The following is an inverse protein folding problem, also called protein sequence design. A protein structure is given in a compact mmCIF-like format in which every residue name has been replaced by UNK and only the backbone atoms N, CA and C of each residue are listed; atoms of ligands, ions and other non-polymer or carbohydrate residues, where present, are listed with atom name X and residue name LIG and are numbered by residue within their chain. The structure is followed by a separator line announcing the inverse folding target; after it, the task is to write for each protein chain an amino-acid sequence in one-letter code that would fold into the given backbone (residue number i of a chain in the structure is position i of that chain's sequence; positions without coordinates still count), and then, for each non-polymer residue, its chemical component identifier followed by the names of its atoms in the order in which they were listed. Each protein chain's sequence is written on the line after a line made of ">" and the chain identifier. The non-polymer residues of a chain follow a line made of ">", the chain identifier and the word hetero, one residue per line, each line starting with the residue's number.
data_IF_942053858208
#
_entry.id   IF_942053858208
#
_cell.length_a   1.000
_cell.length_b   1.000
_cell.length_c   1.000
_cell.angle_alpha   90.00
_cell.angle_beta   90.00
_cell.angle_gamma   90.00
#
_symmetry.space_group_name_H-M   'P 1'
#
loop_
_entity.id
_entity.type
_entity.pdbx_description
1 polymer ?
#
# COMPACT_ATOMS: atom_id res chain seq x y z
N UNK A 1 6.78 8.12 79.00
CA UNK A 1 6.64 7.46 77.35
C UNK A 1 6.25 8.59 76.65
N UNK A 2 8.03 8.79 75.38
CA UNK A 2 7.36 9.78 74.38
C UNK A 2 7.35 8.80 73.39
N UNK A 3 5.87 9.69 72.86
CA UNK A 3 4.98 8.66 71.50
C UNK A 3 5.66 9.18 70.25
N UNK A 4 6.51 7.76 70.56
CA UNK A 4 7.39 7.67 68.93
C UNK A 4 6.74 7.58 67.66
N UNK A 5 5.50 7.25 67.77
CA UNK A 5 4.79 6.95 66.37
C UNK A 5 4.65 8.27 65.99
N UNK A 6 4.15 9.67 66.10
CA UNK A 6 4.37 10.53 65.59
C UNK A 6 5.21 10.91 64.73
N UNK A 7 6.99 10.94 65.00
CA UNK A 7 7.64 11.41 64.28
C UNK A 7 7.65 10.47 62.88
N UNK A 8 7.57 9.01 63.17
CA UNK A 8 7.01 7.97 62.11
C UNK A 8 6.13 8.19 60.80
N UNK A 9 5.21 8.68 61.78
CA UNK A 9 3.98 9.01 60.52
C UNK A 9 3.68 10.41 59.60
N UNK A 10 4.44 11.24 60.43
CA UNK A 10 5.13 12.55 59.61
C UNK A 10 6.27 11.72 58.69
N UNK A 11 6.62 11.13 58.50
CA UNK A 11 8.24 11.12 58.06
C UNK A 11 7.60 10.07 56.51
N UNK A 12 6.39 8.95 57.03
CA UNK A 12 5.69 8.17 56.18
C UNK A 12 4.77 9.38 55.24
N UNK A 13 3.62 10.11 55.85
CA UNK A 13 3.26 11.10 55.20
C UNK A 13 3.88 12.05 54.11
N UNK A 14 4.88 12.34 54.50
CA UNK A 14 6.49 12.89 53.62
C UNK A 14 6.25 12.43 52.30
N UNK A 15 6.93 10.75 52.45
CA UNK A 15 7.34 10.04 51.42
C UNK A 15 6.06 9.84 50.49
N UNK A 16 4.81 9.57 51.04
CA UNK A 16 3.53 9.42 50.53
C UNK A 16 3.21 10.21 49.35
N UNK A 17 3.32 11.23 50.12
CA UNK A 17 3.06 12.75 49.26
C UNK A 17 3.96 13.16 48.05
N UNK A 18 5.25 12.59 48.20
CA UNK A 18 6.03 12.87 47.49
C UNK A 18 6.19 11.97 46.50
N UNK A 19 5.68 10.53 46.18
CA UNK A 19 5.45 9.20 45.59
C UNK A 19 4.42 9.54 44.91
N UNK A 20 3.01 10.68 45.10
CA UNK A 20 2.46 10.76 44.81
C UNK A 20 2.53 11.57 44.03
N UNK A 21 3.13 12.84 44.18
CA UNK A 21 3.55 13.67 43.13
C UNK A 21 4.35 13.28 42.02
N UNK A 22 5.68 12.32 42.20
CA UNK A 22 5.96 11.62 41.12
C UNK A 22 4.95 11.00 40.50
N UNK A 23 4.32 10.28 40.76
CA UNK A 23 3.44 9.48 39.75
C UNK A 23 2.98 10.49 38.97
N UNK A 24 1.88 11.60 39.73
CA UNK A 24 1.35 12.36 39.06
C UNK A 24 2.27 13.37 38.07
N UNK A 25 3.11 13.80 37.84
CA UNK A 25 4.37 14.09 37.42
C UNK A 25 4.99 13.09 35.80
N UNK A 26 4.95 12.11 36.57
CA UNK A 26 5.54 10.83 35.43
C UNK A 26 3.78 10.27 34.38
N UNK A 27 2.88 10.47 34.67
CA UNK A 27 1.94 9.99 34.28
C UNK A 27 1.31 11.18 33.72
N UNK A 28 1.26 12.60 33.89
CA UNK A 28 1.13 13.83 32.76
C UNK A 28 2.48 14.14 31.97
N UNK A 29 3.38 13.08 31.53
CA UNK A 29 4.64 13.52 31.30
C UNK A 29 4.24 12.23 30.20
N UNK A 30 4.07 11.31 30.46
CA UNK A 30 3.96 9.95 29.30
C UNK A 30 2.24 10.49 28.68
N UNK A 31 1.20 11.14 29.02
CA UNK A 31 0.38 11.55 28.27
C UNK A 31 0.27 12.58 27.38
N UNK A 32 1.15 13.51 27.50
CA UNK A 32 1.94 14.50 26.77
C UNK A 32 2.67 13.87 25.19
N UNK A 33 3.67 12.78 25.60
CA UNK A 33 4.52 12.26 24.97
C UNK A 33 4.05 11.22 23.77
N UNK A 34 2.58 10.74 24.90
CA UNK A 34 1.60 9.59 23.74
C UNK A 34 0.74 10.66 22.97
N UNK A 35 0.05 11.77 22.77
CA UNK A 35 -0.49 12.42 22.28
C UNK A 35 0.25 13.23 21.17
N UNK A 36 2.33 13.37 21.12
CA UNK A 36 3.13 13.47 20.54
C UNK A 36 3.12 13.07 19.32
N UNK A 37 3.34 12.06 19.90
CA UNK A 37 3.32 10.16 18.99
C UNK A 37 2.25 10.48 18.06
N UNK A 38 1.24 10.23 18.65
CA UNK A 38 -0.07 9.99 17.84
C UNK A 38 -0.41 11.03 16.99
N UNK A 39 0.04 12.53 17.20
CA UNK A 39 0.49 13.81 16.12
C UNK A 39 1.08 13.65 15.05
N UNK A 40 2.67 12.53 15.57
CA UNK A 40 3.00 12.80 14.74
C UNK A 40 3.07 11.68 13.39
N UNK A 41 2.66 10.72 14.11
CA UNK A 41 2.00 9.54 13.47
C UNK A 41 0.91 9.63 12.35
N UNK A 42 0.06 10.43 12.58
CA UNK A 42 -0.80 10.96 11.28
C UNK A 42 -0.65 12.02 10.86
N UNK A 43 0.55 12.42 10.55
CA UNK A 43 1.42 13.79 10.22
C UNK A 43 2.13 12.60 9.24
N UNK A 44 2.99 11.91 9.99
CA UNK A 44 3.36 10.74 9.09
C UNK A 44 3.25 10.10 7.55
N UNK A 45 1.21 9.81 8.38
CA UNK A 45 0.33 8.48 7.51
C UNK A 45 0.22 9.56 6.39
N UNK A 46 -0.48 11.12 6.64
CA UNK A 46 -0.94 12.09 5.76
C UNK A 46 0.48 12.20 4.94
N UNK A 47 1.62 12.39 4.80
CA UNK A 47 2.64 12.70 3.94
C UNK A 47 2.58 11.82 3.23
N UNK A 48 2.70 10.25 3.74
CA UNK A 48 2.91 8.85 2.85
C UNK A 48 2.03 8.60 1.94
N UNK A 49 0.62 8.89 2.56
CA UNK A 49 -0.32 8.87 1.87
C UNK A 49 -0.70 9.97 0.31
N UNK A 50 -0.18 11.02 0.77
CA UNK A 50 0.00 12.16 -0.15
C UNK A 50 1.32 11.70 -1.22
N UNK A 51 2.44 11.62 -0.49
CA UNK A 51 3.66 10.70 -1.29
C UNK A 51 3.26 9.26 -2.51
N UNK A 52 2.34 9.05 -1.91
CA UNK A 52 1.71 7.93 -2.67
C UNK A 52 0.85 8.29 -3.97
N UNK A 53 -0.30 8.90 -3.31
CA UNK A 53 -0.67 9.77 -4.53
C UNK A 53 -0.20 10.66 -5.43
N UNK A 54 0.46 11.41 -5.03
CA UNK A 54 1.47 11.99 -6.29
C UNK A 54 2.49 10.73 -7.17
N UNK A 55 3.05 9.67 -6.67
CA UNK A 55 3.56 8.66 -7.52
C UNK A 55 2.47 8.11 -8.42
N UNK A 56 1.00 7.60 -8.04
CA UNK A 56 0.08 7.27 -8.83
C UNK A 56 0.07 8.55 -9.56
N UNK A 57 -0.56 9.27 -9.62
CA UNK A 57 -0.87 10.58 -10.48
C UNK A 57 -0.06 10.67 -11.74
N UNK A 58 1.60 10.58 -11.38
CA UNK A 58 2.63 10.54 -12.33
C UNK A 58 2.49 9.16 -13.39
N UNK A 59 2.16 8.45 -12.99
CA UNK A 59 1.49 7.13 -13.76
C UNK A 59 0.03 6.95 -14.68
N UNK A 60 -0.53 7.71 -14.49
CA UNK A 60 -2.45 7.73 -15.19
C UNK A 60 -1.85 7.61 -16.39
N UNK A 61 -1.03 8.65 -16.82
CA UNK A 61 -0.47 8.31 -18.88
C UNK A 61 -0.39 7.31 -19.14
N UNK A 62 1.25 6.41 -18.17
CA UNK A 62 1.72 5.37 -18.03
C UNK A 62 0.65 4.35 -18.38
N UNK A 63 -0.34 4.34 -17.70
CA UNK A 63 -1.55 3.48 -17.38
C UNK A 63 -2.92 3.28 -18.90
N UNK A 64 -3.13 4.61 -18.74
CA UNK A 64 -3.52 4.70 -20.50
C UNK A 64 -2.39 4.00 -21.50
N UNK A 65 -1.69 4.38 -22.17
CA UNK A 65 -0.88 3.91 -22.89
C UNK A 65 -0.50 2.20 -22.68
N UNK A 66 -0.48 1.42 -21.34
CA UNK A 66 -0.47 0.26 -21.01
C UNK A 66 -2.09 -0.29 -21.35
N UNK A 67 -2.86 -0.07 -21.16
CA UNK A 67 -4.12 -0.21 -21.48
C UNK A 67 -4.20 -0.62 -23.31
N UNK A 68 -4.04 0.58 -23.60
CA UNK A 68 -4.20 0.52 -24.99
C UNK A 68 -3.11 -0.28 -25.85
N UNK A 69 -1.70 -0.63 -25.25
CA UNK A 69 -0.80 -1.60 -25.65
C UNK A 69 -1.46 -2.71 -25.48
N UNK A 70 -2.03 -3.28 -24.43
CA UNK A 70 -2.68 -4.71 -24.06
C UNK A 70 -3.34 -4.90 -24.98
N UNK A 71 -4.43 -3.90 -25.42
CA UNK A 71 -5.87 -4.16 -26.32
C UNK A 71 -4.85 -4.72 -27.80
N UNK A 72 -3.82 -3.69 -27.93
CA UNK A 72 -3.20 -4.21 -29.29
C UNK A 72 -2.38 -5.56 -29.15
N UNK A 73 -1.84 -6.00 -28.12
CA UNK A 73 -1.26 -7.36 -27.76
C UNK A 73 -2.06 -8.39 -28.21
N UNK A 74 -3.22 -8.42 -27.32
CA UNK A 74 -3.97 -9.35 -27.11
C UNK A 74 -4.57 -9.61 -28.68
N UNK A 75 -5.02 -8.64 -29.73
CA UNK A 75 -5.30 -8.94 -31.02
C UNK A 75 -4.64 -9.74 -31.60
N UNK A 76 -2.78 -9.75 -31.34
CA UNK A 76 -1.95 -9.96 -32.07
C UNK A 76 -1.29 -11.79 -32.38
N UNK A 77 -0.34 -12.06 -33.12
CA UNK A 77 -0.59 -13.16 -33.13
C UNK A 77 0.34 -13.59 -32.16
N UNK A 78 1.19 -12.96 -31.34
CA UNK A 78 1.91 -13.18 -30.37
C UNK A 78 1.32 -12.86 -29.01
N UNK A 79 0.14 -12.72 -28.84
CA UNK A 79 -0.57 -12.83 -27.96
C UNK A 79 -1.77 -13.42 -27.67
N UNK A 80 -3.56 -13.03 -27.43
CA UNK A 80 -3.88 -14.19 -27.17
C UNK A 80 -4.86 -14.24 -28.63
N UNK A 81 -4.62 -13.41 -29.96
CA UNK A 81 -5.67 -13.97 -31.52
C UNK A 81 -6.63 -13.51 -31.19
N UNK A 82 -7.19 -12.56 -30.37
CA UNK A 82 -8.73 -11.69 -29.94
C UNK A 82 -8.74 -10.61 -30.94
N UNK A 83 -9.53 -10.99 -31.75
CA UNK A 83 -10.00 -9.88 -32.61
C UNK A 83 -10.30 -8.59 -32.09
N UNK A 84 -10.58 -8.42 -30.91
CA UNK A 84 -11.62 -7.56 -30.70
C UNK A 84 -10.74 -6.83 -29.52
N UNK A 85 -9.53 -7.57 -29.00
CA UNK A 85 -8.33 -7.17 -27.95
C UNK A 85 -9.03 -7.17 -26.96
N UNK A 86 -9.09 -6.31 -26.04
CA UNK A 86 -9.44 -5.99 -24.63
C UNK A 86 -11.03 -5.87 -24.78
N UNK A 87 -11.95 -5.98 -26.01
CA UNK A 87 -13.05 -6.14 -26.01
C UNK A 87 -13.85 -7.39 -25.90
N UNK A 88 -14.93 -7.60 -24.94
CA UNK A 88 -15.70 -9.59 -25.00
C UNK A 88 -16.66 -9.15 -25.55
N UNK A 89 -17.03 -9.25 -26.93
CA UNK A 89 -17.97 -9.69 -27.76
C UNK A 89 -19.38 -10.65 -26.97
N UNK A 90 -18.48 -11.84 -26.27
CA UNK A 90 -19.64 -12.27 -25.30
C UNK A 90 -20.10 -11.84 -24.40
N UNK A 91 -19.65 -10.80 -23.56
CA UNK A 91 -20.24 -10.11 -22.60
C UNK A 91 -20.73 -8.48 -22.70
N UNK A 92 -20.21 -8.26 -23.84
CA UNK A 92 -20.14 -7.08 -24.61
C UNK A 92 -19.98 -5.60 -23.57
N UNK A 93 -18.46 -5.85 -23.12
CA UNK A 93 -17.89 -5.14 -22.31
C UNK A 93 -16.39 -5.42 -22.13
N UNK A 94 -15.82 -4.38 -22.03
CA UNK A 94 -14.43 -4.35 -21.87
C UNK A 94 -13.99 -5.98 -20.73
N UNK A 95 -13.01 -6.22 -21.00
CA UNK A 95 -12.18 -7.32 -20.02
C UNK A 95 -11.65 -6.86 -19.21
N UNK A 96 -12.36 -6.23 -18.13
CA UNK A 96 -12.04 -5.30 -16.46
C UNK A 96 -11.22 -6.55 -15.90
N UNK A 97 -11.31 -8.18 -16.05
CA UNK A 97 -10.65 -8.93 -15.20
C UNK A 97 -8.97 -8.76 -16.10
N UNK A 98 -9.18 -8.65 -17.23
CA UNK A 98 -7.55 -8.63 -18.04
C UNK A 98 -6.81 -7.10 -17.80
N UNK A 99 -7.60 -6.17 -17.49
CA UNK A 99 -7.16 -5.10 -17.60
C UNK A 99 -6.74 -4.74 -15.98
N UNK A 100 -7.17 -5.59 -14.98
CA UNK A 100 -6.82 -5.73 -13.65
C UNK A 100 -5.70 -6.52 -13.24
N UNK A 101 -5.82 -7.78 -13.89
CA UNK A 101 -4.44 -8.82 -14.07
C UNK A 101 -3.07 -7.80 -14.60
N UNK A 102 -3.61 -7.29 -15.60
CA UNK A 102 -2.15 -7.18 -16.43
C UNK A 102 -1.65 -5.80 -16.38
N UNK A 103 -2.60 -4.88 -16.18
CA UNK A 103 -2.57 -3.27 -15.95
C UNK A 103 -2.03 -2.74 -14.89
N UNK A 104 -2.80 -3.37 -13.95
CA UNK A 104 -2.74 -3.15 -12.57
C UNK A 104 -2.07 -3.46 -11.56
N UNK A 105 -2.27 -5.14 -11.75
CA UNK A 105 -1.15 -6.05 -10.76
C UNK A 105 0.17 -6.02 -11.10
N UNK A 106 0.51 -6.23 -12.57
CA UNK A 106 1.79 -6.34 -13.36
C UNK A 106 2.45 -4.83 -13.60
N UNK A 107 1.99 -4.56 -14.64
CA UNK A 107 2.57 -3.18 -15.34
C UNK A 107 2.60 -1.96 -14.00
N UNK A 108 1.63 -1.81 -13.02
CA UNK A 108 1.33 -0.70 -12.32
C UNK A 108 2.70 -0.70 -11.56
N UNK A 109 2.59 -2.31 -10.61
CA UNK A 109 3.32 -2.64 -9.51
C UNK A 109 5.17 -2.32 -10.18
N UNK A 110 4.84 -2.99 -11.25
CA UNK A 110 6.61 -2.74 -12.07
C UNK A 110 7.04 -1.49 -11.95
N UNK A 111 5.47 -0.34 -12.78
CA UNK A 111 6.23 1.07 -13.21
C UNK A 111 6.34 1.70 -11.57
N UNK A 112 5.85 1.78 -10.43
CA UNK A 112 5.96 1.69 -8.97
C UNK A 112 7.41 1.18 -8.31
N UNK A 113 7.69 -0.07 -8.59
CA UNK A 113 9.26 -0.25 -8.59
C UNK A 113 10.31 0.40 -9.01
N UNK A 114 9.79 1.26 -10.18
CA UNK A 114 10.54 1.92 -10.77
C UNK A 114 11.48 1.50 -11.84
N UNK A 115 10.83 0.11 -12.50
CA UNK A 115 11.07 -0.27 -13.93
C UNK A 115 10.60 0.86 -14.93
N UNK A 116 11.06 0.28 -16.13
CA UNK A 116 10.88 1.11 -17.19
C UNK A 116 9.62 0.45 -18.20
N UNK A 117 9.21 1.53 -18.93
CA UNK A 117 8.25 1.12 -19.65
C UNK A 117 7.96 -0.13 -20.36
N UNK A 118 8.88 -0.38 -20.93
CA UNK A 118 8.93 -1.57 -21.85
C UNK A 118 9.55 -2.97 -20.86
N UNK A 119 9.98 -2.88 -19.61
CA UNK A 119 10.27 -3.40 -18.94
C UNK A 119 9.09 -3.84 -18.19
N UNK A 120 8.22 -2.84 -18.00
CA UNK A 120 6.97 -3.17 -17.21
C UNK A 120 5.98 -3.69 -18.57
N UNK A 121 6.55 -3.68 -19.71
CA UNK A 121 5.65 -4.48 -20.81
C UNK A 121 5.77 -5.76 -20.78
N UNK A 122 7.16 -5.93 -21.17
CA UNK A 122 7.66 -7.18 -20.89
C UNK A 122 7.42 -8.49 -19.91
N UNK A 123 7.27 -7.78 -18.62
CA UNK A 123 6.56 -8.31 -17.48
C UNK A 123 5.15 -9.22 -17.87
N UNK A 124 4.22 -8.52 -18.31
CA UNK A 124 3.19 -8.65 -18.78
C UNK A 124 3.20 -9.59 -19.64
N UNK A 125 4.22 -9.50 -21.12
CA UNK A 125 4.04 -10.53 -21.90
C UNK A 125 4.59 -11.84 -21.25
N UNK A 126 5.41 -12.07 -20.53
CA UNK A 126 5.93 -12.92 -19.56
C UNK A 126 4.70 -13.71 -19.05
N UNK A 127 4.13 -13.08 -18.33
CA UNK A 127 2.94 -13.23 -17.30
C UNK A 127 1.81 -13.70 -18.28
N UNK A 128 1.21 -13.33 -19.84
CA UNK A 128 0.31 -13.45 -20.38
C UNK A 128 1.16 -14.55 -20.77
N UNK A 129 1.75 -15.04 -21.37
CA UNK A 129 2.26 -16.25 -22.19
C UNK A 129 2.99 -17.52 -21.43
N UNK A 130 2.69 -16.98 -20.08
CA UNK A 130 2.94 -18.46 -18.46
C UNK A 130 1.12 -18.55 -18.33
N UNK A 131 0.28 -17.83 -18.65
CA UNK A 131 -1.07 -18.25 -18.61
C UNK A 131 -2.03 -19.58 -19.45
N UNK A 132 -2.64 -20.10 -18.72
CA UNK A 132 -3.21 -21.47 -19.13
C UNK A 132 -4.05 -21.15 -20.25
N UNK A 133 -4.43 -19.66 -20.30
CA UNK A 133 -5.18 -19.29 -21.84
C UNK A 133 -4.45 -19.53 -23.10
N UNK A 134 -2.93 -18.39 -22.59
CA UNK A 134 -2.21 -18.49 -24.32
C UNK A 134 -1.70 -20.06 -24.12
N UNK A 135 -1.11 -20.62 -23.42
CA UNK A 135 -0.70 -22.26 -23.41
C UNK A 135 -1.58 -23.40 -24.53
N UNK A 136 -3.23 -22.95 -23.94
CA UNK A 136 -4.21 -23.74 -24.85
C UNK A 136 -4.27 -22.93 -26.28
N UNK A 137 -4.26 -21.71 -26.82
CA UNK A 137 -4.45 -21.11 -27.57
C UNK A 137 -3.53 -21.56 -28.20
N UNK A 138 -1.79 -21.68 -27.94
CA UNK A 138 -0.85 -22.29 -29.08
C UNK A 138 -0.53 -23.40 -28.70
N UNK A 139 -0.90 -24.34 -27.53
CA UNK A 139 -0.41 -25.60 -27.87
C UNK A 139 -1.31 -25.99 -29.02
N UNK A 140 -2.15 -25.83 -29.97
CA UNK A 140 -2.90 -26.34 -31.05
C UNK A 140 -1.98 -26.24 -32.13
N UNK A 141 -0.99 -26.19 -31.94
CA UNK A 141 -0.23 -26.55 -33.41
C UNK A 141 -0.22 -27.64 -34.26
#
# INVERSE_FOLDING_TARGET
>A
MMDRSRPITTVLLVIVVVLLGQVYYQNRRTSQLQASMDFQQRQFEQQVGKLAAERLKGHRADLMQAAQWLHQYYASDEGLRRADGLWRSDLKQPDFEAIGAWVLDVYLNARVEGKTDEQAKQLVRDAIQGSDEWRRLHATK
#
